data_IF_722551364865
#
_entry.id   IF_722551364865
#
_cell.length_a   1.000
_cell.length_b   1.000
_cell.length_c   1.000
_cell.angle_alpha   90.00
_cell.angle_beta   90.00
_cell.angle_gamma   90.00
#
_symmetry.space_group_name_H-M   'P 1'
#
loop_
_entity.id
_entity.type
_entity.pdbx_description
1 polymer ?
#
# COMPACT_ATOMS: atom_id res chain seq x y z
N UNK A 1 -3.08 5.83 35.23
CA UNK A 1 -3.04 6.46 36.26
C UNK A 1 -4.50 5.64 36.93
N UNK A 2 -4.59 5.14 37.54
CA UNK A 2 -5.80 4.40 37.96
C UNK A 2 -7.20 5.27 38.45
N UNK A 3 -7.43 6.55 39.15
CA UNK A 3 -7.93 7.90 38.87
C UNK A 3 -8.61 8.77 37.61
N UNK A 4 -8.11 8.19 36.61
CA UNK A 4 -8.37 8.57 35.55
C UNK A 4 -10.06 8.02 34.70
N UNK A 5 -10.79 8.64 34.12
CA UNK A 5 -11.56 8.12 33.71
C UNK A 5 -12.11 8.45 32.12
N UNK A 6 -12.74 8.18 31.45
CA UNK A 6 -13.01 8.62 30.07
C UNK A 6 -14.31 8.45 29.55
N UNK A 7 -15.11 9.51 29.67
CA UNK A 7 -16.53 9.78 29.78
C UNK A 7 -16.34 9.44 28.25
N UNK A 8 -17.94 8.95 27.76
CA UNK A 8 -18.39 8.78 26.44
C UNK A 8 -19.86 8.83 26.15
N UNK A 9 -20.28 9.70 25.43
CA UNK A 9 -21.69 9.83 25.03
C UNK A 9 -21.92 8.88 23.42
N UNK A 10 -23.12 8.66 23.43
CA UNK A 10 -23.63 7.76 22.18
C UNK A 10 -25.14 8.61 21.86
N UNK A 11 -25.39 8.82 21.02
CA UNK A 11 -26.79 9.38 20.54
C UNK A 11 -26.98 8.70 19.56
N UNK A 12 -27.97 8.68 19.66
CA UNK A 12 -28.70 7.87 17.89
C UNK A 12 -30.15 8.37 18.82
N UNK A 13 -31.25 8.52 17.15
CA UNK A 13 -32.57 8.54 17.17
C UNK A 13 -33.13 7.33 17.55
N UNK A 14 -34.62 8.16 18.23
CA UNK A 14 -35.46 6.86 18.24
C UNK A 14 -36.09 6.02 16.92
N UNK A 15 -36.35 4.89 17.01
CA UNK A 15 -36.30 4.12 15.79
C UNK A 15 -37.74 3.56 16.35
N UNK A 16 -38.81 3.19 14.86
CA UNK A 16 -39.60 2.67 15.58
C UNK A 16 -39.53 0.86 15.22
N UNK A 17 -40.26 0.12 16.08
CA UNK A 17 -39.56 -1.11 16.77
C UNK A 17 -40.48 -1.71 15.44
N UNK A 18 -41.65 -1.47 14.58
CA UNK A 18 -42.74 -2.05 13.70
C UNK A 18 -42.14 -1.46 12.98
N UNK A 19 -41.92 -2.48 11.49
CA UNK A 19 -41.75 -2.56 9.98
C UNK A 19 -43.09 -3.01 9.67
N UNK A 20 -43.44 -1.99 8.99
CA UNK A 20 -44.72 -2.88 8.17
C UNK A 20 -44.09 -3.32 6.92
N UNK A 21 -43.42 -4.61 6.00
CA UNK A 21 -43.51 -4.42 4.85
C UNK A 21 -44.25 -4.91 3.70
N UNK A 22 -43.91 -4.50 2.68
CA UNK A 22 -45.26 -4.87 1.27
C UNK A 22 -45.09 -5.82 0.52
N UNK A 23 -45.90 -6.15 0.10
CA UNK A 23 -45.27 -7.64 -0.85
C UNK A 23 -44.91 -7.31 -1.69
N UNK A 24 -43.47 -8.12 -1.57
CA UNK A 24 -42.69 -7.65 -3.07
C UNK A 24 -41.89 -6.19 -2.75
N UNK A 25 -41.96 -5.36 -1.47
CA UNK A 25 -41.24 -4.26 -1.23
C UNK A 25 -40.12 -4.61 -0.52
N UNK A 26 -39.35 -3.59 -0.62
CA UNK A 26 -37.93 -3.37 -0.05
C UNK A 26 -37.90 -2.09 1.02
N UNK A 27 -37.55 -2.34 1.91
CA UNK A 27 -37.30 -1.65 3.35
C UNK A 27 -35.80 -1.72 3.30
N UNK A 28 -35.69 -0.06 3.68
CA UNK A 28 -34.14 0.47 3.88
C UNK A 28 -34.25 0.86 4.92
N UNK A 29 -33.33 1.10 6.21
CA UNK A 29 -33.55 1.57 7.23
C UNK A 29 -31.85 1.91 7.37
N UNK A 30 -31.61 3.50 8.04
CA UNK A 30 -30.55 4.12 8.17
C UNK A 30 -30.40 4.45 9.51
N UNK A 31 -29.66 3.69 10.01
CA UNK A 31 -29.15 4.05 11.99
C UNK A 31 -28.07 4.85 12.05
N UNK A 32 -28.10 6.14 12.05
CA UNK A 32 -26.97 7.16 12.52
C UNK A 32 -26.75 7.28 13.74
N UNK A 33 -25.42 7.08 14.51
CA UNK A 33 -25.01 7.07 15.48
C UNK A 33 -23.94 8.33 15.76
N UNK A 34 -23.80 9.12 16.70
CA UNK A 34 -23.03 9.98 17.06
C UNK A 34 -22.21 9.98 18.46
N UNK A 35 -21.16 9.55 17.91
CA UNK A 35 -20.02 9.14 19.41
C UNK A 35 -19.19 10.33 19.43
N UNK A 36 -19.03 10.89 21.06
CA UNK A 36 -18.63 11.54 21.68
C UNK A 36 -17.87 11.11 23.06
N UNK A 37 -16.19 11.51 22.84
CA UNK A 37 -15.53 10.83 24.23
C UNK A 37 -14.54 12.11 24.62
N UNK A 38 -14.70 11.96 25.77
CA UNK A 38 -13.38 13.24 26.35
C UNK A 38 -11.90 12.50 26.97
N UNK A 39 -11.24 12.95 26.31
CA UNK A 39 -9.67 13.17 27.18
C UNK A 39 -9.84 12.34 28.62
N UNK A 40 -9.12 11.32 28.74
CA UNK A 40 -8.34 11.25 30.28
C UNK A 40 -8.90 11.75 31.65
N UNK A 41 -10.12 12.30 31.84
CA UNK A 41 -10.12 13.42 33.33
C UNK A 41 -10.29 12.97 34.41
N UNK A 42 -10.11 13.49 35.63
CA UNK A 42 -9.71 13.05 36.98
C UNK A 42 -11.43 13.35 37.41
N UNK A 43 -11.99 12.42 38.34
CA UNK A 43 -13.10 12.22 38.25
C UNK A 43 -13.64 13.12 39.58
N UNK A 44 -13.28 14.50 39.48
CA UNK A 44 -13.85 15.75 40.31
C UNK A 44 -14.47 16.29 39.48
N UNK A 45 -13.72 16.32 37.98
CA UNK A 45 -14.94 17.16 36.78
C UNK A 45 -15.85 16.04 36.02
N UNK A 46 -16.00 14.82 37.11
CA UNK A 46 -17.10 13.93 35.81
C UNK A 46 -18.61 14.23 35.73
N UNK A 47 -18.74 15.44 35.94
CA UNK A 47 -20.20 15.97 36.17
C UNK A 47 -19.93 16.79 35.18
N UNK A 48 -19.62 17.88 35.05
CA UNK A 48 -19.27 18.81 34.00
C UNK A 48 -18.82 17.92 32.64
N UNK A 49 -18.08 17.32 32.28
CA UNK A 49 -17.30 16.45 31.62
C UNK A 49 -18.90 15.77 30.78
N UNK A 50 -19.44 15.40 31.36
CA UNK A 50 -20.47 14.50 30.83
C UNK A 50 -22.08 15.04 30.39
N UNK A 51 -22.34 16.44 30.88
CA UNK A 51 -22.75 17.28 30.09
C UNK A 51 -22.43 18.27 28.80
N UNK A 52 -21.24 18.44 29.02
CA UNK A 52 -20.43 18.68 28.07
C UNK A 52 -20.52 18.12 26.37
N UNK A 53 -20.09 16.06 27.05
CA UNK A 53 -19.75 15.53 26.20
C UNK A 53 -21.42 14.99 25.58
N UNK A 54 -22.37 14.92 26.39
CA UNK A 54 -23.63 14.75 25.75
C UNK A 54 -24.26 16.22 24.70
N UNK A 55 -24.06 17.41 25.35
CA UNK A 55 -24.10 18.45 24.62
C UNK A 55 -23.53 18.08 23.03
N UNK A 56 -22.21 17.94 23.02
CA UNK A 56 -21.83 17.39 21.97
C UNK A 56 -22.40 15.85 21.04
N UNK A 57 -22.41 15.19 21.68
CA UNK A 57 -22.83 13.85 20.76
C UNK A 57 -24.62 14.40 20.14
N UNK A 58 -25.23 15.42 21.05
CA UNK A 58 -26.53 15.62 20.33
C UNK A 58 -26.30 16.73 19.62
N UNK A 59 -25.52 17.48 19.63
CA UNK A 59 -25.38 18.67 18.84
C UNK A 59 -24.80 17.88 17.15
N UNK A 60 -23.84 16.77 17.63
CA UNK A 60 -22.99 16.22 16.36
C UNK A 60 -24.49 15.12 15.28
N UNK A 61 -25.58 14.35 16.23
CA UNK A 61 -26.31 14.07 15.68
C UNK A 61 -27.87 15.36 14.84
N UNK A 62 -27.68 16.09 15.33
CA UNK A 62 -28.52 16.76 14.84
C UNK A 62 -28.04 17.27 13.60
N UNK A 63 -26.74 17.58 13.05
CA UNK A 63 -25.92 17.86 12.15
C UNK A 63 -26.25 16.56 11.22
N UNK A 64 -26.05 15.00 11.57
CA UNK A 64 -26.11 14.43 11.14
C UNK A 64 -27.88 14.25 10.62
N UNK A 65 -28.55 14.16 11.54
CA UNK A 65 -30.18 14.26 10.67
C UNK A 65 -30.33 15.42 9.76
N UNK A 66 -29.89 16.55 10.12
CA UNK A 66 -29.92 17.70 9.04
C UNK A 66 -29.35 17.53 7.75
N UNK A 67 -28.50 17.06 7.38
CA UNK A 67 -27.59 16.27 6.64
C UNK A 67 -28.31 15.43 5.81
N UNK A 68 -28.63 14.14 6.41
CA UNK A 68 -29.45 13.21 5.89
C UNK A 68 -30.69 13.13 5.38
N UNK A 69 -31.33 14.68 5.71
CA UNK A 69 -32.88 15.12 5.50
C UNK A 69 -32.58 15.96 4.43
N UNK A 70 -32.58 14.89 3.10
CA UNK A 70 -32.20 15.97 1.66
C UNK A 70 -33.62 16.31 1.52
N UNK A 71 -33.90 17.52 0.77
CA UNK A 71 -35.30 18.39 1.01
C UNK A 71 -36.47 18.04 0.08
N UNK A 72 -35.72 16.94 -0.97
CA UNK A 72 -36.32 16.44 -2.18
C UNK A 72 -36.61 15.28 -2.03
N UNK A 73 -35.98 14.36 -0.88
CA UNK A 73 -36.47 12.84 -0.83
C UNK A 73 -37.34 12.58 0.33
N UNK A 74 -38.22 11.69 0.22
CA UNK A 74 -39.37 11.19 2.12
C UNK A 74 -38.14 10.39 2.18
N UNK A 75 -37.11 10.13 1.84
CA UNK A 75 -35.64 8.97 2.99
C UNK A 75 -34.68 9.51 3.20
N UNK A 76 -34.55 9.28 4.18
CA UNK A 76 -32.61 9.58 4.72
C UNK A 76 -31.82 9.01 3.60
N UNK A 77 -31.01 9.69 2.76
CA UNK A 77 -30.18 9.49 1.96
C UNK A 77 -28.32 9.47 2.55
N UNK A 78 -28.12 7.95 3.30
CA UNK A 78 -26.76 7.76 3.35
C UNK A 78 -25.74 8.03 2.80
N UNK A 79 -26.14 8.15 0.92
CA UNK A 79 -24.67 8.33 -0.28
C UNK A 79 -24.26 9.65 0.12
N UNK A 80 -24.29 10.28 1.02
CA UNK A 80 -23.55 11.75 1.03
C UNK A 80 -22.23 11.06 1.89
N UNK A 81 -22.94 10.80 3.09
CA UNK A 81 -21.76 10.09 3.78
C UNK A 81 -20.43 9.39 3.03
N UNK A 82 -21.24 8.51 2.80
CA UNK A 82 -20.53 7.12 1.91
C UNK A 82 -19.84 7.89 1.12
N UNK A 83 -20.20 8.40 -0.28
CA UNK A 83 -19.23 9.34 -0.86
C UNK A 83 -18.36 10.76 -0.37
N UNK A 84 -18.78 10.85 0.68
CA UNK A 84 -17.39 11.77 1.54
C UNK A 84 -16.32 10.56 2.24
N UNK A 85 -16.91 9.57 2.51
CA UNK A 85 -15.95 8.67 3.07
C UNK A 85 -15.12 7.90 2.04
N UNK A 86 -16.04 7.74 0.96
CA UNK A 86 -14.72 7.95 -0.80
C UNK A 86 -13.90 8.75 -0.79
N UNK A 87 -14.00 9.73 -0.84
CA UNK A 87 -13.63 11.36 -1.33
C UNK A 87 -12.06 11.02 -0.48
N UNK A 88 -12.59 10.92 1.02
CA UNK A 88 -10.89 10.87 1.80
C UNK A 88 -10.01 10.15 1.54
N UNK A 89 -10.88 8.91 1.27
CA UNK A 89 -9.96 7.43 1.10
C UNK A 89 -9.32 7.41 -0.18
N UNK A 90 -9.90 8.60 -1.12
CA UNK A 90 -9.30 8.65 -2.40
C UNK A 90 -8.14 9.50 -2.40
N UNK A 91 -8.34 10.37 -1.76
CA UNK A 91 -7.53 11.44 -1.81
C UNK A 91 -6.30 11.03 -0.70
N UNK A 92 -6.36 10.61 0.44
CA UNK A 92 -5.28 9.59 0.92
C UNK A 92 -4.59 8.41 0.23
N UNK A 93 -5.30 7.60 -0.37
CA UNK A 93 -4.59 6.71 -1.41
C UNK A 93 -3.95 7.12 -2.46
N UNK A 94 -4.03 8.82 -2.86
CA UNK A 94 -3.26 8.66 -3.84
C UNK A 94 -2.21 8.73 -4.07
N UNK A 95 -1.23 8.93 -2.79
CA UNK A 95 -0.21 8.89 -2.63
C UNK A 95 -0.47 7.19 -2.02
N UNK A 96 1.09 6.59 -2.93
CA UNK A 96 0.80 5.08 -2.13
C UNK A 96 1.92 4.28 -3.00
N UNK A 97 1.82 2.99 -3.01
CA UNK A 97 3.07 1.94 -3.63
C UNK A 97 2.53 0.58 -3.76
N UNK A 98 2.90 0.09 -5.11
CA UNK A 98 2.35 -0.85 -5.67
C UNK A 98 3.90 -1.87 -6.12
N UNK A 99 3.61 -3.17 -6.34
CA UNK A 99 4.72 -4.02 -6.44
C UNK A 99 4.25 -5.20 -6.72
N UNK A 100 5.19 -5.77 -8.05
CA UNK A 100 4.46 -6.84 -8.87
C UNK A 100 4.44 -8.17 -7.99
N UNK A 101 3.24 -8.85 -8.24
CA UNK A 101 2.84 -9.98 -7.71
C UNK A 101 4.41 -11.01 -7.80
N UNK A 102 4.29 -11.43 -6.29
CA UNK A 102 5.68 -12.98 -6.20
C UNK A 102 4.96 -13.66 -5.78
N UNK A 103 4.76 -14.84 -6.76
CA UNK A 103 5.07 -16.52 -6.40
C UNK A 103 5.76 -17.22 -5.51
N UNK A 104 6.84 -16.75 -5.21
CA UNK A 104 7.86 -16.91 -3.81
C UNK A 104 7.08 -17.45 -2.72
N UNK A 105 7.43 -18.52 -2.13
CA UNK A 105 6.53 -18.79 -0.91
C UNK A 105 7.23 -17.88 0.39
N UNK A 106 6.51 -17.38 1.37
CA UNK A 106 6.88 -16.41 2.16
C UNK A 106 6.84 -14.89 1.65
N UNK A 107 6.73 -14.60 0.28
CA UNK A 107 7.21 -13.38 -0.57
C UNK A 107 5.84 -11.95 0.35
N UNK A 108 5.92 -11.25 0.51
CA UNK A 108 5.28 -10.19 0.88
C UNK A 108 4.52 -9.47 -0.72
N UNK A 109 3.42 -9.43 -0.61
CA UNK A 109 2.39 -9.26 -1.91
C UNK A 109 1.99 -7.94 -1.77
N UNK A 110 0.73 -7.49 -2.95
CA UNK A 110 0.11 -5.71 -2.68
C UNK A 110 -1.21 -6.12 -1.97
N UNK A 111 -1.78 -7.12 -1.69
CA UNK A 111 -2.91 -7.26 -0.55
C UNK A 111 -2.39 -6.91 1.12
N UNK A 112 -1.07 -7.80 1.17
CA UNK A 112 -0.53 -7.64 2.55
C UNK A 112 -0.50 -6.37 2.83
N UNK A 113 0.55 -5.74 2.24
CA UNK A 113 0.76 -4.20 1.72
C UNK A 113 -0.43 -3.57 1.79
N UNK A 114 -1.31 -3.48 1.27
CA UNK A 114 -2.72 -2.64 1.15
C UNK A 114 -3.79 -3.25 2.60
N UNK A 115 -3.48 -4.07 3.14
CA UNK A 115 -4.23 -4.33 3.99
C UNK A 115 -3.63 -3.57 5.08
N UNK A 116 -1.83 -3.86 5.74
CA UNK A 116 -1.24 -3.24 6.67
C UNK A 116 -1.38 -1.74 6.44
N UNK A 117 -1.19 -1.33 5.12
CA UNK A 117 -1.73 0.34 5.11
C UNK A 117 -3.03 0.75 5.71
N UNK A 118 -4.20 -0.06 5.05
CA UNK A 118 -5.31 0.15 5.32
C UNK A 118 -5.37 0.28 6.82
N UNK A 119 -4.97 -0.53 7.89
CA UNK A 119 -5.00 -0.84 9.07
C UNK A 119 -4.00 0.09 10.08
N UNK A 120 -3.11 1.32 9.30
CA UNK A 120 -2.43 1.47 10.21
C UNK A 120 -2.97 3.36 9.99
N UNK A 121 -3.41 3.53 8.91
CA UNK A 121 -3.98 4.54 8.50
C UNK A 121 -5.84 5.00 8.54
N UNK A 122 -6.47 3.52 8.98
CA UNK A 122 -7.53 3.92 9.89
C UNK A 122 -7.49 4.25 11.17
N UNK A 123 -6.42 3.93 12.02
CA UNK A 123 -5.97 4.03 13.00
C UNK A 123 -5.65 5.19 12.93
N UNK A 124 -5.28 5.95 12.53
CA UNK A 124 -4.68 7.41 12.26
C UNK A 124 -5.98 8.37 12.20
N UNK A 125 -5.35 9.63 12.84
CA UNK A 125 -6.64 11.07 12.51
C UNK A 125 -6.54 11.46 11.28
N UNK A 126 -7.43 11.76 10.67
CA UNK A 126 -6.93 12.65 8.90
C UNK A 126 -7.39 14.03 9.41
N UNK A 127 -6.87 14.79 10.40
CA UNK A 127 -6.99 16.15 10.47
C UNK A 127 -7.67 17.16 9.58
N UNK A 128 -7.09 17.22 8.20
CA UNK A 128 -7.63 17.95 7.33
C UNK A 128 -8.76 17.80 7.02
N UNK A 129 -9.77 16.46 7.27
CA UNK A 129 -10.72 15.94 6.81
C UNK A 129 -11.89 16.23 7.82
N UNK A 130 -11.06 16.57 8.94
CA UNK A 130 -11.90 16.72 9.98
C UNK A 130 -13.19 17.72 10.15
N UNK A 131 -14.44 18.06 10.72
CA UNK A 131 -15.41 19.04 11.17
C UNK A 131 -15.17 19.51 12.20
N UNK A 132 -14.94 18.44 13.09
CA UNK A 132 -14.68 19.21 14.41
C UNK A 132 -13.17 18.65 15.11
N UNK A 133 -12.09 18.90 14.74
CA UNK A 133 -10.51 19.04 14.74
C UNK A 133 -10.53 19.44 16.04
N UNK A 134 -9.87 18.89 17.15
CA UNK A 134 -9.71 19.76 18.78
C UNK A 134 -8.76 21.14 18.62
N UNK A 135 -8.69 21.71 19.48
CA UNK A 135 -7.85 22.92 20.09
C UNK A 135 -6.31 21.91 19.51
N UNK A 136 -6.30 21.22 19.88
CA UNK A 136 -4.80 20.77 19.77
C UNK A 136 -4.21 19.59 18.82
N UNK A 137 -5.56 19.63 17.69
CA UNK A 137 -4.74 18.92 16.29
C UNK A 137 -4.67 20.13 15.32
N UNK A 138 -3.47 19.81 14.46
CA UNK A 138 -2.57 20.64 14.07
C UNK A 138 -3.38 21.52 12.73
N UNK A 139 -3.07 22.59 12.73
CA UNK A 139 -3.73 23.39 11.31
C UNK A 139 -3.64 23.10 10.17
N UNK A 140 -4.18 23.22 8.93
CA UNK A 140 -4.28 22.97 7.76
C UNK A 140 -2.61 23.31 7.48
N UNK A 141 -2.04 24.19 7.90
CA UNK A 141 -0.84 25.04 7.80
C UNK A 141 0.23 24.50 8.19
N UNK A 142 0.34 23.97 9.00
CA UNK A 142 1.10 23.19 9.91
C UNK A 142 0.89 21.92 9.50
N UNK A 143 -0.12 20.87 8.51
CA UNK A 143 -0.17 19.99 8.33
C UNK A 143 0.66 19.86 6.89
N UNK A 144 0.35 21.07 5.96
CA UNK A 144 1.10 21.05 4.84
C UNK A 144 2.48 21.53 4.99
N UNK A 145 2.83 22.78 5.63
CA UNK A 145 4.42 22.59 6.12
C UNK A 145 5.17 21.37 6.56
N UNK A 146 4.19 20.25 7.49
CA UNK A 146 5.12 18.71 7.49
C UNK A 146 5.18 18.18 6.25
N UNK A 147 4.25 18.27 5.63
CA UNK A 147 4.20 17.18 4.15
C UNK A 147 5.37 17.69 3.04
N UNK A 148 5.30 19.45 3.07
CA UNK A 148 6.02 20.23 2.40
C UNK A 148 7.85 20.17 2.97
N UNK A 149 7.92 19.86 4.12
CA UNK A 149 9.43 19.44 4.96
C UNK A 149 9.47 18.59 5.81
N UNK A 150 9.83 17.14 4.64
CA UNK A 150 9.96 15.94 5.60
C UNK A 150 11.29 15.71 5.35
N UNK A 151 12.69 16.18 5.84
CA UNK A 151 13.92 16.32 5.70
C UNK A 151 14.19 15.37 6.96
N UNK A 152 14.94 14.51 6.61
CA UNK A 152 15.43 13.57 7.87
C UNK A 152 14.28 12.60 7.99
N UNK A 153 13.52 12.15 7.00
CA UNK A 153 12.25 10.88 6.78
C UNK A 153 12.35 10.60 5.58
N UNK A 154 12.64 9.24 5.85
CA UNK A 154 13.15 8.24 6.14
C UNK A 154 14.40 7.62 6.16
N UNK A 155 15.09 7.73 7.85
CA UNK A 155 16.87 7.47 8.02
C UNK A 155 16.95 6.25 8.23
N UNK A 156 16.96 4.96 7.45
CA UNK A 156 16.88 3.65 7.44
C UNK A 156 16.67 2.79 6.39
N UNK A 157 17.04 1.73 6.24
CA UNK A 157 17.25 0.52 5.37
C UNK A 157 15.50 0.42 5.13
N UNK A 158 15.04 0.42 3.90
CA UNK A 158 13.91 0.16 3.13
C UNK A 158 12.68 -1.05 3.78
N UNK A 159 11.56 -0.95 4.68
CA UNK A 159 11.01 -1.60 4.93
C UNK A 159 10.12 -2.63 4.45
N UNK A 160 10.09 -3.15 3.01
CA UNK A 160 9.46 -4.17 2.70
C UNK A 160 10.15 -5.32 3.19
N UNK A 161 11.30 -5.72 3.39
CA UNK A 161 12.11 -6.86 4.00
C UNK A 161 11.65 -7.19 5.99
N UNK A 162 11.28 -6.11 6.75
CA UNK A 162 10.90 -5.92 8.09
C UNK A 162 9.65 -6.36 8.23
N UNK A 163 9.86 -8.29 8.42
CA UNK A 163 8.90 -9.12 8.91
C UNK A 163 7.57 -8.33 9.84
N UNK A 164 7.85 -7.94 11.25
CA UNK A 164 7.06 -7.44 12.09
C UNK A 164 6.55 -6.43 11.60
N UNK A 165 6.63 -5.66 10.31
CA UNK A 165 6.04 -4.41 9.99
C UNK A 165 4.40 -5.23 9.44
N UNK A 166 4.60 -6.33 8.68
CA UNK A 166 3.95 -7.22 8.03
C UNK A 166 3.09 -7.96 8.76
N UNK A 167 2.64 -8.18 9.97
CA UNK A 167 2.15 -8.80 10.72
C UNK A 167 0.33 -8.77 10.42
N UNK A 168 0.04 -10.18 10.63
CA UNK A 168 -1.60 -10.43 10.44
C UNK A 168 -2.61 -9.32 11.40
N UNK A 169 -3.62 -8.90 10.98
CA UNK A 169 -4.44 -7.67 11.91
C UNK A 169 -5.75 -8.52 12.12
N UNK A 170 -5.61 -9.86 12.42
CA UNK A 170 -7.12 -10.71 12.53
C UNK A 170 -7.72 -10.20 13.91
N UNK A 171 -7.38 -9.63 14.91
CA UNK A 171 -7.36 -9.07 16.01
C UNK A 171 -7.16 -8.22 16.48
N UNK A 172 -8.32 -7.35 17.72
CA UNK A 172 -7.80 -6.20 17.92
C UNK A 172 -6.83 -5.96 18.95
N UNK A 173 -6.33 -6.84 19.58
CA UNK A 173 -4.56 -7.10 19.91
C UNK A 173 -3.70 -6.78 18.95
N UNK A 174 -3.56 -7.75 18.06
CA UNK A 174 -2.69 -7.65 16.72
C UNK A 174 -2.89 -6.73 16.17
N UNK A 175 -3.82 -5.84 15.74
CA UNK A 175 -4.23 -4.76 14.82
C UNK A 175 -3.32 -3.39 15.50
N UNK A 176 -3.62 -3.57 16.82
CA UNK A 176 -3.34 -2.50 18.04
C UNK A 176 -1.87 -2.32 17.90
N UNK A 177 -0.99 -3.91 17.81
CA UNK A 177 0.17 -4.05 18.11
C UNK A 177 1.28 -3.52 16.51
N UNK A 178 0.17 -4.21 15.67
CA UNK A 178 0.84 -3.43 13.58
C UNK A 178 0.91 -2.18 13.78
N UNK A 179 -0.16 -1.33 14.42
CA UNK A 179 0.02 -0.15 14.44
C UNK A 179 0.90 0.68 15.36
N UNK A 180 1.08 -0.17 16.20
CA UNK A 180 2.44 0.61 17.23
C UNK A 180 3.79 0.36 16.57
N UNK A 181 3.66 -0.98 16.19
CA UNK A 181 5.08 -0.95 15.46
C UNK A 181 5.84 -0.17 13.90
N UNK A 182 4.00 -0.24 13.81
CA UNK A 182 4.56 0.96 12.29
C UNK A 182 4.99 2.16 13.28
N UNK A 183 4.32 3.02 13.74
CA UNK A 183 4.04 4.12 14.55
C UNK A 183 5.72 4.04 15.21
N UNK A 184 5.95 3.14 15.92
CA UNK A 184 7.39 3.65 16.83
C UNK A 184 8.30 3.57 15.50
N UNK A 185 8.45 2.88 14.60
CA UNK A 185 9.29 2.44 13.21
C UNK A 185 9.32 3.72 12.89
N UNK A 186 8.20 4.52 12.13
CA UNK A 186 8.82 6.02 11.59
C UNK A 186 8.96 6.91 12.69
N UNK A 187 8.65 6.80 13.74
CA UNK A 187 9.04 7.89 14.55
C UNK A 187 10.47 7.64 14.72
N UNK A 188 10.96 6.59 15.12
CA UNK A 188 12.67 6.54 15.43
C UNK A 188 13.29 6.62 14.54
N UNK A 189 13.02 6.45 13.06
CA UNK A 189 13.44 7.03 11.79
C UNK A 189 13.21 8.47 11.56
N UNK A 190 12.84 9.15 12.46
CA UNK A 190 12.99 10.77 11.88
C UNK A 190 11.81 11.32 11.13
N UNK A 191 11.05 10.04 11.11
CA UNK A 191 9.51 10.94 10.31
C UNK A 191 8.31 11.36 11.43
N UNK A 192 8.68 11.74 12.67
CA UNK A 192 8.14 12.71 13.61
C UNK A 192 6.98 13.54 13.30
N UNK A 193 7.46 14.36 12.09
CA UNK A 193 6.54 15.55 11.80
C UNK A 193 5.40 15.38 10.90
N UNK A 194 5.78 13.97 9.79
CA UNK A 194 4.76 13.20 9.54
C UNK A 194 3.85 13.02 9.99
N UNK A 195 4.66 11.97 10.84
CA UNK A 195 2.91 11.59 11.78
C UNK A 195 2.60 12.17 12.83
N UNK A 196 3.02 12.89 13.06
CA UNK A 196 2.09 14.65 13.97
C UNK A 196 1.12 15.50 12.96
N UNK A 197 1.78 15.36 11.21
CA UNK A 197 0.82 15.84 10.52
C UNK A 197 -0.60 14.82 10.02
N UNK A 198 -1.10 13.46 10.63
CA UNK A 198 -1.72 12.60 10.67
C UNK A 198 -1.94 11.29 9.50
N UNK A 199 -2.94 10.95 9.00
CA UNK A 199 -2.91 10.16 8.14
C UNK A 199 -2.58 10.14 6.75
N UNK A 200 -2.20 11.48 6.31
CA UNK A 200 -1.89 12.23 5.08
C UNK A 200 -0.49 12.24 5.69
N UNK A 201 0.24 12.53 6.51
CA UNK A 201 1.78 12.64 6.84
C UNK A 201 2.10 10.75 7.02
N UNK A 202 1.18 10.12 7.50
CA UNK A 202 1.59 8.73 7.99
C UNK A 202 1.87 7.82 6.65
N UNK A 203 0.89 8.25 5.75
CA UNK A 203 0.95 7.32 4.13
C UNK A 203 2.13 7.77 3.55
N UNK A 204 2.95 9.46 3.19
CA UNK A 204 4.16 9.15 2.80
C UNK A 204 5.42 8.54 3.73
N UNK A 205 5.29 9.05 5.00
CA UNK A 205 6.27 8.35 5.84
C UNK A 205 6.19 7.14 5.21
N UNK A 206 5.29 5.98 5.41
CA UNK A 206 5.43 4.64 5.20
C UNK A 206 5.76 4.14 3.50
N UNK A 207 5.16 5.40 2.56
CA UNK A 207 5.71 4.86 1.33
C UNK A 207 7.42 5.61 0.74
N UNK A 208 7.87 6.39 1.75
CA UNK A 208 8.88 6.76 1.61
C UNK A 208 9.87 5.64 1.96
N UNK A 209 9.12 5.11 3.25
CA UNK A 209 10.49 3.88 3.75
C UNK A 209 10.32 2.63 3.24
N UNK A 210 9.47 2.31 2.05
CA UNK A 210 9.32 1.37 1.49
C UNK A 210 10.48 1.15 0.34
N UNK A 211 11.03 2.81 -0.03
CA UNK A 211 11.89 2.67 -1.10
C UNK A 211 13.03 3.21 -0.49
N UNK A 212 13.22 3.41 0.92
CA UNK A 212 14.40 3.81 1.98
C UNK A 212 14.62 5.40 0.92
N UNK A 213 13.61 5.81 0.63
CA UNK A 213 13.39 7.59 0.76
C UNK A 213 14.29 8.36 1.38
N UNK A 214 14.91 8.97 1.71
CA UNK A 214 15.28 10.56 2.11
C UNK A 214 15.09 11.48 1.88
N UNK A 215 14.90 12.67 2.24
CA UNK A 215 14.66 14.47 2.30
C UNK A 215 16.15 14.38 2.94
N UNK A 216 17.36 15.15 1.86
CA UNK A 216 18.35 15.32 2.69
C UNK A 216 18.49 17.09 2.21
N UNK A 217 18.55 17.76 2.69
CA UNK A 217 18.51 19.40 2.60
C UNK A 217 17.67 20.00 1.68
N UNK A 218 18.09 19.90 0.25
CA UNK A 218 17.67 20.07 -0.48
C UNK A 218 17.13 19.14 -2.19
N UNK A 219 17.40 18.05 -1.59
CA UNK A 219 17.05 16.94 -2.74
C UNK A 219 16.26 15.78 -2.13
N UNK A 220 15.82 15.24 -3.04
CA UNK A 220 14.70 13.81 -2.61
C UNK A 220 16.46 12.43 -3.07
N UNK A 221 16.45 11.73 -2.36
CA UNK A 221 17.39 10.40 -2.68
C UNK A 221 16.57 9.13 -2.89
N UNK A 222 16.67 8.26 -3.22
CA UNK A 222 16.38 6.81 -3.01
C UNK A 222 17.26 5.91 -2.85
N UNK A 223 17.45 5.24 -1.54
CA UNK A 223 18.73 4.44 -1.17
C UNK A 223 18.24 3.03 -1.09
N UNK A 224 17.64 2.39 -2.20
CA UNK A 224 17.36 1.43 -1.94
C UNK A 224 18.67 0.70 -2.99
N UNK A 225 19.67 -0.39 -2.17
CA UNK A 225 20.30 -1.49 -2.75
C UNK A 225 20.09 -2.14 -4.06
N UNK A 226 20.72 -1.77 -5.35
CA UNK A 226 20.50 -2.60 -6.75
C UNK A 226 20.12 -3.86 -6.13
N UNK A 227 20.66 -4.75 -5.43
CA UNK A 227 20.63 -6.00 -4.81
C UNK A 227 19.23 -6.60 -4.77
N UNK A 228 18.48 -6.03 -4.47
CA UNK A 228 16.53 -5.72 -3.63
C UNK A 228 15.46 -5.36 -5.36
N UNK A 229 16.37 -4.80 -6.40
CA UNK A 229 15.41 -4.06 -7.47
C UNK A 229 14.69 -5.60 -8.34
N UNK A 230 14.87 -6.67 -7.79
CA UNK A 230 14.50 -7.98 -8.56
C UNK A 230 12.86 -8.13 -8.98
N UNK A 231 12.11 -6.94 -8.58
CA UNK A 231 10.71 -6.77 -8.72
C UNK A 231 10.15 -5.38 -8.87
N UNK A 232 8.95 -5.34 -9.80
CA UNK A 232 8.56 -3.96 -10.09
C UNK A 232 7.96 -3.09 -8.95
N UNK A 233 8.65 -2.03 -8.78
CA UNK A 233 8.09 -1.13 -7.63
C UNK A 233 7.62 0.56 -8.32
N UNK A 234 6.47 0.67 -7.92
CA UNK A 234 5.85 2.00 -8.19
C UNK A 234 5.03 3.15 -6.96
N UNK A 235 5.83 3.80 -6.92
CA UNK A 235 5.80 4.80 -5.60
C UNK A 235 5.04 5.99 -6.80
N UNK A 236 3.93 6.05 -5.93
CA UNK A 236 2.94 7.19 -6.86
C UNK A 236 3.14 8.58 -5.81
N UNK A 237 3.16 9.47 -6.25
CA UNK A 237 3.03 10.90 -5.69
C UNK A 237 3.54 10.85 -4.38
N UNK A 238 4.57 10.88 -4.69
CA UNK A 238 5.77 11.52 -3.53
C UNK A 238 5.93 12.62 -3.59
N UNK A 239 5.41 13.21 -2.33
CA UNK A 239 5.08 14.99 -2.05
C UNK A 239 6.44 15.46 -2.20
N UNK A 240 6.61 16.40 -2.91
CA UNK A 240 7.68 17.11 -2.66
C UNK A 240 7.68 18.84 -2.92
N UNK A 241 8.18 19.33 -1.62
CA UNK A 241 7.72 20.87 -1.63
C UNK A 241 6.39 20.68 -1.39
N UNK A 242 5.52 21.99 -2.35
CA UNK A 242 4.14 22.44 -2.30
C UNK A 242 3.23 22.08 -2.33
N UNK A 243 3.75 21.92 -4.13
CA UNK A 243 2.37 21.32 -5.13
C UNK A 243 3.29 20.18 -6.12
N UNK A 244 4.28 19.42 -5.68
CA UNK A 244 4.85 19.02 -6.34
C UNK A 244 5.36 17.39 -6.12
N UNK A 245 4.33 16.66 -7.38
CA UNK A 245 4.44 15.00 -6.78
C UNK A 245 5.28 14.34 -7.93
N UNK A 246 6.06 13.28 -7.15
CA UNK A 246 6.86 13.00 -7.81
C UNK A 246 6.65 11.57 -8.02
N UNK A 247 6.38 10.63 -9.42
CA UNK A 247 6.40 9.42 -9.47
C UNK A 247 7.61 8.48 -9.76
N UNK A 248 7.94 7.86 -8.78
CA UNK A 248 8.99 7.22 -9.17
C UNK A 248 8.36 5.66 -9.38
N UNK A 249 9.38 4.96 -10.70
CA UNK A 249 8.59 3.28 -11.12
C UNK A 249 10.09 2.89 -11.05
N UNK A 250 10.42 1.35 -10.81
CA UNK A 250 11.28 0.75 -11.13
C UNK A 250 10.56 -0.38 -11.42
N UNK A 251 11.76 -1.15 -12.65
CA UNK A 251 11.09 -2.15 -13.41
C UNK A 251 12.18 -3.25 -14.16
N UNK A 252 11.87 -4.23 -13.58
CA UNK A 252 13.25 -5.73 -13.94
C UNK A 252 12.53 -5.99 -16.09
N UNK A 253 13.33 -5.04 -16.52
CA UNK A 253 13.61 -5.43 -17.94
C UNK A 253 14.06 -6.77 -18.27
N UNK A 254 13.87 -6.99 -20.25
CA UNK A 254 14.13 -8.52 -20.43
C UNK A 254 15.37 -8.93 -19.94
N UNK A 255 16.63 -7.93 -20.43
CA UNK A 255 18.29 -8.56 -19.96
C UNK A 255 17.83 -8.28 -18.40
N UNK A 256 17.13 -8.91 -17.58
CA UNK A 256 17.25 -8.75 -16.22
C UNK A 256 17.56 -7.38 -15.23
N UNK A 257 17.91 -6.74 -15.50
CA UNK A 257 18.46 -5.18 -15.14
C UNK A 257 17.13 -4.68 -14.68
N UNK A 258 17.60 -3.56 -13.68
CA UNK A 258 16.48 -2.69 -13.51
C UNK A 258 16.58 -1.74 -13.54
N UNK A 259 15.61 -0.56 -13.88
CA UNK A 259 16.05 0.67 -14.68
C UNK A 259 14.49 1.51 -13.91
N UNK A 260 15.20 2.93 -13.41
CA UNK A 260 14.22 3.83 -13.01
C UNK A 260 13.62 4.52 -13.83
N UNK A 261 12.51 5.05 -13.73
CA UNK A 261 11.67 5.97 -14.69
C UNK A 261 10.60 6.79 -13.82
N UNK A 262 11.17 7.97 -13.75
CA UNK A 262 10.83 9.40 -13.26
C UNK A 262 9.70 9.95 -14.02
N UNK A 263 9.00 10.56 -13.22
CA UNK A 263 7.81 11.29 -13.85
C UNK A 263 7.42 12.27 -12.41
N UNK A 264 6.81 13.40 -13.26
CA UNK A 264 6.11 14.63 -11.97
C UNK A 264 4.50 14.34 -12.59
N UNK A 265 3.47 13.92 -11.97
CA UNK A 265 2.16 14.08 -11.81
C UNK A 265 2.06 15.76 -11.83
N UNK A 266 2.32 16.75 -11.08
CA UNK A 266 2.25 18.36 -10.96
C UNK A 266 3.44 18.56 -10.44
N UNK A 267 3.98 19.30 -10.79
CA UNK A 267 5.14 20.50 -10.57
C UNK A 267 4.38 22.09 -10.32
N UNK A 268 5.22 22.87 -9.58
CA UNK A 268 5.28 23.93 -9.20
C UNK A 268 6.43 24.67 -10.07
N UNK A 269 7.85 24.09 -10.04
CA UNK A 269 8.87 24.40 -10.18
C UNK A 269 9.41 23.52 -11.29
N UNK A 270 11.00 23.15 -11.99
CA UNK A 270 11.59 22.62 -12.21
C UNK A 270 12.95 21.79 -11.69
N UNK A 271 11.88 20.56 -11.69
CA UNK A 271 12.99 19.65 -11.32
C UNK A 271 14.23 18.99 -12.08
N UNK A 272 14.82 18.46 -11.44
CA UNK A 272 16.22 17.65 -12.29
C UNK A 272 16.19 16.29 -11.13
N UNK A 273 16.82 15.41 -11.96
CA UNK A 273 17.34 14.32 -11.37
C UNK A 273 18.82 13.81 -12.44
N UNK A 274 19.45 12.81 -10.85
CA UNK A 274 20.34 12.14 -11.78
C UNK A 274 20.19 10.71 -11.30
N UNK A 275 21.07 9.87 -11.77
CA UNK A 275 21.06 8.45 -11.23
C UNK A 275 22.58 8.34 -10.54
N UNK A 276 22.78 6.92 -10.40
CA UNK A 276 23.75 7.00 -9.14
C UNK A 276 24.85 7.37 -9.07
N UNK A 277 25.50 8.59 -8.11
CA UNK A 277 27.19 8.96 -7.97
C UNK A 277 26.42 10.27 -9.02
N UNK A 278 25.75 10.89 -9.78
CA UNK A 278 25.49 11.89 -10.52
C UNK A 278 26.35 12.14 -11.71
N UNK A 279 27.33 11.34 -12.43
CA UNK A 279 28.33 11.32 -12.84
C UNK A 279 28.19 12.23 -13.86
N UNK A 280 26.54 12.20 -15.12
CA UNK A 280 25.82 12.78 -15.78
C UNK A 280 25.27 13.87 -15.83
N UNK A 281 25.05 15.04 -16.76
CA UNK A 281 24.42 16.16 -16.35
C UNK A 281 23.11 15.52 -15.81
N UNK A 282 22.23 16.87 -15.25
CA UNK A 282 21.25 16.47 -14.38
C UNK A 282 19.95 17.07 -15.26
N UNK A 283 19.46 15.71 -15.23
CA UNK A 283 18.09 15.83 -16.43
C UNK A 283 17.24 16.49 -15.88
N UNK A 284 16.45 17.09 -16.73
CA UNK A 284 15.13 18.48 -16.58
C UNK A 284 14.13 17.33 -16.65
N UNK A 285 13.30 16.71 -15.25
CA UNK A 285 11.78 15.93 -15.49
C UNK A 285 10.63 16.73 -15.76
N UNK A 286 9.68 16.38 -16.11
CA UNK A 286 8.24 16.31 -16.97
C UNK A 286 7.61 15.61 -16.58
N UNK A 287 6.38 15.80 -17.38
CA UNK A 287 5.08 14.68 -17.01
C UNK A 287 5.70 13.04 -17.83
N UNK A 288 6.32 13.14 -18.82
CA UNK A 288 6.99 12.22 -19.26
C UNK A 288 7.92 11.63 -18.49
N UNK A 289 7.42 9.81 -18.34
CA UNK A 289 8.62 9.15 -18.08
C UNK A 289 9.99 9.34 -18.53
N UNK A 290 11.09 9.77 -17.59
CA UNK A 290 12.73 9.85 -17.62
C UNK A 290 13.10 8.44 -17.07
N UNK A 291 13.43 7.82 -17.77
CA UNK A 291 14.49 6.63 -17.56
C UNK A 291 16.07 7.41 -17.42
N UNK A 292 15.96 6.32 -16.14
CA UNK A 292 17.65 6.47 -15.94
C UNK A 292 18.22 4.68 -15.29
N UNK A 293 19.33 4.51 -15.77
CA UNK A 293 20.11 3.11 -15.11
C UNK A 293 20.09 2.97 -13.68
N UNK A 294 19.74 2.04 -13.42
CA UNK A 294 20.31 1.56 -11.89
C UNK A 294 21.89 1.63 -11.94
N UNK A 295 22.23 2.36 -11.11
CA UNK A 295 24.41 2.16 -11.08
C UNK A 295 24.24 1.68 -9.27
N UNK A 296 25.12 1.07 -9.34
CA UNK A 296 25.96 0.34 -7.84
C UNK A 296 27.14 1.22 -8.05
N UNK A 297 27.36 1.95 -6.81
CA UNK A 297 28.93 2.24 -6.48
C UNK A 297 29.94 2.15 -5.38
N UNK A 298 31.08 2.80 -5.34
CA UNK A 298 32.18 2.74 -4.23
C UNK A 298 32.16 3.17 -3.65
N UNK A 299 32.12 3.44 -2.26
CA UNK A 299 31.14 3.13 -1.49
C UNK A 299 29.28 3.41 -2.21
N UNK A 300 28.76 2.69 -1.07
CA UNK A 300 27.33 2.86 -1.85
C UNK A 300 26.23 3.66 -1.63
N UNK A 301 26.29 4.65 -2.60
CA UNK A 301 25.43 5.70 -2.50
C UNK A 301 23.89 5.73 -3.03
N UNK A 302 23.04 6.69 -2.85
CA UNK A 302 22.00 6.56 -3.76
C UNK A 302 21.61 6.19 -4.80
N UNK A 303 20.08 5.40 -5.43
CA UNK A 303 20.82 5.17 -6.79
C UNK A 303 19.83 6.25 -7.86
N UNK A 304 18.91 7.04 -6.84
CA UNK A 304 18.36 8.19 -7.75
C UNK A 304 18.39 9.64 -6.82
N UNK A 305 18.59 10.70 -7.29
CA UNK A 305 18.73 12.03 -6.51
C UNK A 305 17.36 13.23 -7.19
N UNK A 306 17.29 13.36 -7.02
CA UNK A 306 15.98 14.43 -7.43
C UNK A 306 16.17 16.00 -6.74
N UNK A 307 15.92 17.25 -7.26
CA UNK A 307 16.16 18.12 -6.58
C UNK A 307 15.44 18.95 -7.95
N UNK A 308 14.92 20.40 -6.92
CA UNK A 308 14.59 21.50 -7.96
C UNK A 308 15.87 22.42 -8.21
N UNK A 309 17.10 22.27 -7.19
CA UNK A 309 17.86 23.15 -7.40
C UNK A 309 19.11 22.93 -8.55
N UNK A 310 19.24 23.10 -9.32
CA UNK A 310 20.28 22.54 -10.59
C UNK A 310 21.29 22.81 -10.22
N UNK A 311 21.95 23.85 -9.36
CA UNK A 311 23.00 24.22 -8.92
C UNK A 311 23.48 22.91 -8.23
N UNK A 312 22.67 23.51 -6.96
CA UNK A 312 22.60 22.31 -6.09
C UNK A 312 23.54 20.63 -6.34
N UNK A 313 22.83 19.91 -7.53
CA UNK A 313 22.78 18.79 -7.68
C UNK A 313 24.39 18.85 -8.49
N UNK A 314 24.79 19.81 -9.28
CA UNK A 314 25.87 20.03 -10.14
C UNK A 314 26.97 20.07 -8.63
N UNK A 315 26.80 20.54 -7.88
CA UNK A 315 27.56 20.65 -6.41
C UNK A 315 27.92 19.64 -5.79
N UNK A 316 26.49 18.34 -5.61
CA UNK A 316 26.33 17.20 -4.96
C UNK A 316 27.54 16.13 -5.76
N UNK A 317 27.14 16.61 -7.17
CA UNK A 317 28.51 15.46 -7.75
C UNK A 317 29.76 15.46 -7.50
N UNK A 318 30.00 16.81 -6.99
CA UNK A 318 31.64 16.94 -6.29
C UNK A 318 31.71 16.33 -4.85
N UNK A 319 30.74 16.63 -4.47
CA UNK A 319 30.55 16.00 -2.75
C UNK A 319 30.67 14.58 -2.87
N UNK A 320 29.68 13.44 -3.73
CA UNK A 320 29.71 12.68 -3.66
C UNK A 320 31.23 11.71 -4.11
N UNK A 321 31.64 11.23 -3.11
CA UNK A 321 32.92 10.45 -3.15
C UNK A 321 32.78 9.15 -3.41
N UNK A 322 32.71 8.96 -4.85
CA UNK A 322 33.15 7.31 -5.09
C UNK A 322 34.30 6.82 -5.52
N UNK A 323 34.23 5.49 -5.61
CA UNK A 323 35.62 5.26 -6.39
C UNK A 323 35.50 4.69 -8.08
N UNK A 324 34.16 3.88 -7.51
CA UNK A 324 33.82 3.19 -8.83
C UNK A 324 32.09 3.49 -9.00
N UNK A 325 31.79 3.67 -10.03
CA UNK A 325 30.40 3.64 -10.50
C UNK A 325 29.50 2.81 -11.64
N UNK A 326 29.39 1.75 -11.61
CA UNK A 326 28.77 0.69 -12.79
C UNK A 326 27.53 0.55 -12.83
N UNK A 327 26.75 0.18 -14.16
CA UNK A 327 25.82 -0.13 -14.04
C UNK A 327 25.15 -1.24 -13.19
N UNK A 328 24.52 -1.33 -12.78
CA UNK A 328 24.20 -2.43 -11.53
C UNK A 328 24.03 -3.53 -12.41
N UNK A 329 24.38 -4.91 -11.91
CA UNK A 329 24.58 -6.38 -12.87
C UNK A 329 22.85 -6.77 -13.18
N UNK A 330 22.58 -7.59 -14.12
CA UNK A 330 21.54 -7.94 -13.86
C UNK A 330 21.24 -9.64 -12.82
N UNK A 331 19.84 -9.70 -12.59
CA UNK A 331 19.45 -10.09 -11.37
C UNK A 331 19.73 -11.86 -11.94
N UNK A 332 20.51 -12.62 -10.94
CA UNK A 332 20.24 -13.97 -11.49
C UNK A 332 18.79 -14.39 -12.06
N UNK A 333 18.66 -14.94 -13.30
CA UNK A 333 17.36 -15.46 -13.70
C UNK A 333 16.75 -16.44 -12.86
N UNK A 334 17.27 -17.22 -12.06
CA UNK A 334 16.55 -18.44 -11.22
C UNK A 334 15.72 -17.30 -10.30
N UNK A 335 16.01 -16.55 -9.42
CA UNK A 335 15.39 -15.26 -8.56
C UNK A 335 14.15 -14.87 -9.17
N UNK A 336 14.24 -14.63 -10.21
CA UNK A 336 13.22 -13.53 -10.93
C UNK A 336 12.44 -14.67 -11.11
N UNK A 337 12.74 -16.17 -11.55
CA UNK A 337 11.94 -17.39 -12.31
C UNK A 337 11.10 -17.66 -10.69
N UNK A 338 11.94 -17.58 -9.85
CA UNK A 338 11.57 -18.02 -8.65
C UNK A 338 10.08 -17.24 -8.17
N UNK A 339 10.11 -15.85 -8.26
CA UNK A 339 9.48 -14.57 -7.85
C UNK A 339 7.75 -14.83 -9.09
N UNK A 340 8.53 -14.50 -10.21
CA UNK A 340 7.24 -14.62 -11.29
C UNK A 340 6.59 -15.87 -11.69
N UNK A 341 7.36 -16.88 -11.33
CA UNK A 341 7.00 -18.34 -11.65
C UNK A 341 6.31 -19.72 -10.13
N UNK A 342 7.41 -19.48 -9.02
CA UNK A 342 7.07 -20.37 -7.87
C UNK A 342 8.02 -20.79 -7.50
N UNK A 343 8.95 -21.27 -8.52
CA UNK A 343 9.53 -21.96 -8.65
C UNK A 343 11.09 -21.98 -9.48
N UNK A 344 12.53 -22.41 -9.31
CA UNK A 344 13.76 -22.01 -9.52
C UNK A 344 14.13 -21.80 -11.14
N UNK A 345 13.00 -23.38 -11.32
CA UNK A 345 13.21 -23.51 -12.75
C UNK A 345 11.84 -22.61 -13.79
N UNK A 346 11.28 -21.68 -13.71
CA UNK A 346 10.44 -21.00 -14.00
C UNK A 346 8.96 -22.35 -14.38
N UNK A 347 8.28 -21.51 -14.84
CA UNK A 347 7.28 -22.23 -15.25
C UNK A 347 7.03 -23.13 -16.53
N UNK A 348 7.14 -24.44 -16.51
CA UNK A 348 7.15 -25.47 -18.08
C UNK A 348 6.08 -24.76 -18.67
N UNK A 349 6.65 -24.20 -19.81
CA UNK A 349 5.54 -23.96 -21.25
C UNK A 349 3.79 -24.86 -20.88
N UNK A 350 3.14 -24.15 -21.48
CA UNK A 350 1.94 -24.97 -21.41
C UNK A 350 1.35 -26.07 -22.06
N UNK A 351 2.46 -25.94 -23.29
CA UNK A 351 2.49 -26.73 -24.04
C UNK A 351 3.20 -28.09 -23.73
N UNK A 352 4.04 -27.87 -22.58
CA UNK A 352 4.83 -29.60 -22.29
C UNK A 352 3.49 -29.87 -21.28
N UNK A 353 2.85 -29.47 -20.82
CA UNK A 353 1.63 -29.50 -19.46
C UNK A 353 0.27 -30.37 -20.86
N UNK A 354 0.45 -29.87 -22.15
CA UNK A 354 -0.44 -30.27 -22.92
C UNK A 354 -0.10 -31.96 -23.16
N UNK A 355 1.37 -31.71 -23.61
CA UNK A 355 2.04 -32.86 -24.46
C UNK A 355 2.15 -33.93 -23.14
N UNK A 356 2.32 -33.77 -22.05
CA UNK A 356 2.59 -34.25 -20.51
C UNK A 356 1.16 -35.36 -20.83
N UNK A 357 -0.22 -34.61 -20.53
CA UNK A 357 -1.50 -34.95 -20.55
C UNK A 357 -1.61 -35.94 -21.33
N UNK A 358 -1.45 -35.70 -22.70
CA UNK A 358 -1.86 -36.10 -23.86
C UNK A 358 -1.16 -37.64 -24.22
N UNK A 359 -0.21 -37.86 -23.42
CA UNK A 359 0.89 -39.09 -23.21
C UNK A 359 -0.05 -39.68 -22.46
N UNK A 360 -0.31 -39.35 -21.19
CA UNK A 360 -0.71 -40.01 -20.08
C UNK A 360 -2.06 -40.95 -20.79
N UNK A 361 -2.97 -39.84 -21.32
CA UNK A 361 -4.23 -40.32 -21.64
C UNK A 361 -3.96 -41.66 -22.99
N UNK A 362 -3.14 -41.14 -23.87
CA UNK A 362 -2.99 -42.57 -24.63
C UNK A 362 -2.60 -43.84 -23.87
N UNK A 363 -1.54 -43.37 -23.37
CA UNK A 363 -0.92 -44.27 -22.16
C UNK A 363 -1.81 -45.27 -21.50
N UNK A 364 -3.20 -44.33 -20.85
CA UNK A 364 -3.97 -45.47 -20.18
C UNK A 364 -5.27 -45.61 -21.21
N UNK A 365 -5.10 -45.28 -22.08
CA UNK A 365 -6.09 -45.85 -23.99
C UNK A 365 -5.49 -46.96 -23.56
N UNK A 366 -4.37 -47.25 -24.08
CA UNK A 366 -3.45 -48.24 -24.68
C UNK A 366 -3.56 -49.32 -23.66
N UNK A 367 -2.90 -49.35 -22.07
CA UNK A 367 -3.41 -50.11 -20.91
C UNK A 367 -5.03 -50.58 -20.41
N UNK A 368 -5.75 -49.82 -21.18
CA UNK A 368 -7.41 -50.12 -21.00
C UNK A 368 -7.62 -51.50 -22.43
N UNK A 369 -6.88 -50.71 -23.46
CA UNK A 369 -6.71 -51.55 -24.72
C UNK A 369 -6.42 -52.95 -24.19
N UNK A 370 -5.25 -53.41 -23.53
CA UNK A 370 -4.62 -54.14 -23.13
C UNK A 370 -5.16 -55.02 -22.25
N UNK A 371 -5.81 -54.77 -20.99
CA UNK A 371 -6.89 -55.54 -20.21
C UNK A 371 -7.62 -56.06 -20.80
N UNK A 372 -8.39 -54.60 -21.99
CA UNK A 372 -9.97 -55.60 -22.28
C UNK A 372 -9.13 -56.76 -23.74
N UNK A 373 -8.31 -56.60 -24.34
CA UNK A 373 -8.00 -57.64 -24.82
C UNK A 373 -7.76 -58.82 -24.15
N UNK A 374 -6.84 -58.95 -22.83
CA UNK A 374 -6.42 -60.01 -21.93
C UNK A 374 -7.32 -60.78 -21.11
N UNK A 375 -8.83 -59.92 -20.56
CA UNK A 375 -9.57 -60.22 -20.18
C UNK A 375 -10.80 -60.71 -20.74
N UNK A 376 -11.43 -60.08 -21.88
CA UNK A 376 -12.59 -59.72 -22.62
C UNK A 376 -12.44 -60.61 -24.28
N UNK A 377 -11.18 -60.91 -24.61
CA UNK A 377 -11.04 -62.20 -25.62
C UNK A 377 -10.84 -63.45 -25.44
N UNK A 378 -11.79 -63.92 -25.29
CA UNK A 378 -11.79 -65.59 -25.09
C UNK A 378 -10.61 -66.45 -26.16
N UNK A 379 -9.58 -66.93 -24.93
CA UNK A 379 -9.06 -67.70 -25.98
C UNK A 379 -9.49 -68.96 -26.78
N UNK A 380 -9.29 -68.76 -27.93
CA UNK A 380 -9.35 -69.22 -29.36
C UNK A 380 -9.02 -71.35 -29.40
N UNK A 381 -8.24 -71.41 -27.54
CA UNK A 381 -7.74 -72.92 -27.94
C UNK A 381 -9.13 -73.87 -27.74
N UNK A 382 -10.38 -73.40 -27.50
CA UNK A 382 -11.49 -74.64 -27.20
C UNK A 382 -12.70 -74.48 -28.63
N UNK A 383 -12.52 -74.23 -30.56
CA UNK A 383 -13.22 -74.46 -31.45
C UNK A 383 -12.67 -74.99 -32.47
N UNK A 384 -11.60 -75.75 -32.20
CA UNK A 384 -11.26 -77.07 -33.21
C UNK A 384 -10.94 -77.91 -33.08
N UNK A 385 -11.66 -78.49 -32.37
CA UNK A 385 -12.02 -80.12 -33.08
C UNK A 385 -13.84 -80.42 -32.57
N UNK A 386 -14.30 -80.11 -33.86
CA UNK A 386 -15.33 -81.30 -34.36
C UNK A 386 -15.55 -81.26 -36.03
N UNK A 387 -15.42 -82.20 -36.51
CA UNK A 387 -15.92 -82.42 -37.93
C UNK A 387 -15.44 -81.86 -39.27
N UNK A 388 -14.35 -82.49 -39.69
CA UNK A 388 -14.96 -83.03 -41.62
C UNK A 388 -14.39 -84.39 -41.41
N UNK A 389 -14.73 -85.01 -42.24
CA UNK A 389 -16.21 -85.37 -43.29
C UNK A 389 -16.64 -86.84 -41.90
#
# INVERSE_FOLDING_TARGET
DPNNVIVVSVVKPQINRIVQLKKRGTISIVFPIAVHYSQPIKRDKLTETVQDMENKAIQAMSKVLQKLQNKSEQQPNPHAFHQEHINVWSDLWATGFSISTSKAEGSLNGDRINASMYAVLSQTRSYEYEEYASLKSPSKQEIAKALTYAEGCYDSYYTLQAENLWLNADTLEKLNNLVSSWMVTLEKQGCHNLIRAGASGVIQAMVLSFGSFRFSNQHLECNMHPKYLHRDFHFRRLNYGNKTHVNVTITVTEDNKAVINVALDRSDRSYYACDGGCLDEPVLLTQSRRQFPVKLTEPVTAILYITEDKQHMEELHKAIHVKEVVEAPAHEQHLLALHRHGHQLGGLPTLFWVSVCAIIIVFHAFLCKLIIKEYCEPSEKLRYRYNKP
#
